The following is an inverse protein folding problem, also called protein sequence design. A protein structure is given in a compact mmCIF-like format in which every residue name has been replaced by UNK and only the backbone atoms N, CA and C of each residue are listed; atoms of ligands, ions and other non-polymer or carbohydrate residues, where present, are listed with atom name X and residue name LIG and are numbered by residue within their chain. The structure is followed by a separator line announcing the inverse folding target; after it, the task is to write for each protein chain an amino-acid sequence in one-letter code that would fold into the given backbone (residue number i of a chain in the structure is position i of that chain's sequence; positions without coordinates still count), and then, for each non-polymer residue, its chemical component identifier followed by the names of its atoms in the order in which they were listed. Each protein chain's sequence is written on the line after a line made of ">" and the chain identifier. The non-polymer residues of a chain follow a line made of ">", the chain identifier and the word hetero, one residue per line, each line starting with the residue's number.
data_IF_773578759946
#
_entry.id   IF_773578759946
#
_cell.length_a   1.000
_cell.length_b   1.000
_cell.length_c   1.000
_cell.angle_alpha   90.00
_cell.angle_beta   90.00
_cell.angle_gamma   90.00
#
_symmetry.space_group_name_H-M   'P 1'
#
loop_
_entity.id
_entity.type
_entity.pdbx_description
1 polymer ?
#
# COMPACT_ATOMS: atom_id res chain seq x y z
N UNK A 1 -20.76 -20.35 30.40
CA UNK A 1 -21.17 -19.61 29.20
C UNK A 1 -22.73 -19.34 29.23
N UNK A 2 -23.54 -18.38 29.31
CA UNK A 2 -24.82 -18.66 28.68
C UNK A 2 -24.63 -18.04 27.84
N UNK A 3 -25.19 -18.11 27.14
CA UNK A 3 -25.34 -17.22 25.44
C UNK A 3 -26.76 -16.69 25.67
N UNK A 4 -26.83 -15.27 24.93
CA UNK A 4 -27.59 -14.73 25.47
C UNK A 4 -28.83 -14.42 24.05
N UNK A 5 -30.13 -15.34 24.40
CA UNK A 5 -30.68 -15.33 23.62
C UNK A 5 -31.71 -13.89 22.60
N UNK A 6 -30.52 -13.55 21.77
CA UNK A 6 -30.75 -12.25 21.38
C UNK A 6 -31.66 -13.11 20.18
N UNK A 7 -33.20 -12.05 20.11
CA UNK A 7 -33.43 -12.57 18.92
C UNK A 7 -34.11 -11.37 18.23
N UNK A 8 -33.62 -10.87 16.66
CA UNK A 8 -33.91 -10.30 15.86
C UNK A 8 -35.37 -9.38 15.57
N UNK A 9 -35.94 -8.37 16.09
CA UNK A 9 -36.63 -8.02 16.04
C UNK A 9 -37.77 -7.86 14.73
N UNK A 10 -39.18 -8.26 14.63
CA UNK A 10 -39.89 -8.55 13.46
C UNK A 10 -39.39 -7.01 12.62
N UNK A 11 -39.59 -5.90 13.10
CA UNK A 11 -39.29 -4.85 12.28
C UNK A 11 -38.43 -3.84 12.31
N UNK A 12 -37.23 -4.81 11.07
CA UNK A 12 -35.93 -3.93 11.06
C UNK A 12 -36.20 -2.83 10.52
N UNK A 13 -37.14 -2.04 9.53
CA UNK A 13 -37.50 -1.47 8.63
C UNK A 13 -38.14 -0.17 9.76
N UNK A 14 -38.88 -0.27 10.34
CA UNK A 14 -39.47 0.76 11.61
C UNK A 14 -38.09 1.05 12.47
N UNK A 15 -37.58 -0.13 12.55
CA UNK A 15 -36.10 0.67 13.44
C UNK A 15 -35.40 1.33 12.78
N UNK A 16 -35.12 0.62 11.68
CA UNK A 16 -33.94 1.56 10.47
C UNK A 16 -34.42 2.83 10.10
N UNK A 17 -35.80 3.55 10.23
CA UNK A 17 -36.10 4.91 10.54
C UNK A 17 -35.79 5.56 11.54
N UNK A 18 -36.36 5.13 12.17
CA UNK A 18 -36.15 5.41 14.00
C UNK A 18 -34.83 5.91 14.25
N UNK A 19 -33.29 4.96 13.86
CA UNK A 19 -32.20 5.03 13.91
C UNK A 19 -31.54 5.96 13.03
N UNK A 20 -32.43 6.45 12.04
CA UNK A 20 -31.80 7.39 10.87
C UNK A 20 -31.09 6.18 9.74
N UNK A 21 -31.32 5.30 9.68
CA UNK A 21 -31.31 4.59 8.61
C UNK A 21 -30.72 4.45 6.74
N UNK A 22 -32.04 5.45 6.68
CA UNK A 22 -31.67 6.22 5.54
C UNK A 22 -30.18 7.54 4.99
N UNK A 23 -29.62 7.66 6.12
CA UNK A 23 -28.74 8.57 6.17
C UNK A 23 -27.14 7.94 6.43
N UNK A 24 -27.73 6.20 7.24
CA UNK A 24 -26.63 5.50 7.00
C UNK A 24 -26.14 5.01 5.84
N UNK A 25 -27.28 4.59 5.29
CA UNK A 25 -26.76 3.71 4.23
C UNK A 25 -26.27 4.59 2.89
N UNK A 26 -26.86 5.83 3.30
CA UNK A 26 -26.34 6.83 2.05
C UNK A 26 -24.75 7.69 2.48
N UNK A 27 -24.47 7.56 3.87
CA UNK A 27 -23.30 7.25 4.00
C UNK A 27 -22.26 6.46 3.39
N UNK A 28 -22.89 5.11 3.90
CA UNK A 28 -21.77 3.75 3.18
C UNK A 28 -22.12 3.62 2.09
N UNK A 29 -22.61 3.65 1.12
CA UNK A 29 -22.48 3.85 -0.67
C UNK A 29 -21.65 5.07 -0.86
N UNK A 30 -21.18 6.58 0.16
CA UNK A 30 -20.06 7.00 -0.16
C UNK A 30 -18.72 6.83 0.31
N UNK A 31 -19.02 5.70 1.29
CA UNK A 31 -17.76 5.12 1.94
C UNK A 31 -17.64 4.03 0.64
N UNK A 32 -18.09 3.67 0.25
CA UNK A 32 -18.06 2.34 -0.85
C UNK A 32 -17.89 2.96 -2.19
N UNK A 33 -17.97 4.38 -2.45
CA UNK A 33 -17.62 4.34 -3.62
C UNK A 33 -15.93 5.50 -3.58
N UNK A 34 -16.03 5.99 -2.10
CA UNK A 34 -14.18 6.46 -1.85
C UNK A 34 -13.37 5.72 -1.71
N UNK A 35 -14.02 3.84 -0.98
CA UNK A 35 -12.83 3.17 -0.96
C UNK A 35 -12.72 2.31 -2.56
N UNK A 36 -13.64 2.52 -3.20
CA UNK A 36 -13.55 1.63 -4.64
C UNK A 36 -12.25 2.33 -5.61
N UNK A 37 -12.38 3.73 -5.41
CA UNK A 37 -11.61 4.73 -6.42
C UNK A 37 -10.17 4.92 -5.73
N UNK A 38 -10.31 4.69 -4.39
CA UNK A 38 -8.82 4.88 -3.72
C UNK A 38 -8.45 3.87 -4.13
N UNK A 39 -9.11 2.29 -4.13
CA UNK A 39 -8.32 0.97 -4.74
C UNK A 39 -7.78 1.38 -5.98
N UNK A 40 -8.62 1.41 -6.94
CA UNK A 40 -8.38 1.91 -8.24
C UNK A 40 -6.94 3.00 -8.83
N UNK A 41 -6.98 3.89 -7.59
CA UNK A 41 -6.05 4.92 -7.57
C UNK A 41 -4.47 4.39 -7.03
N UNK A 42 -4.86 3.53 -5.96
CA UNK A 42 -3.27 3.04 -5.66
C UNK A 42 -3.00 1.75 -6.77
N UNK A 43 -3.90 0.83 -7.40
CA UNK A 43 -3.75 -0.16 -8.47
C UNK A 43 -2.85 0.93 -9.14
N UNK A 44 -3.70 1.64 -10.02
CA UNK A 44 -2.87 1.87 -10.97
C UNK A 44 -1.20 2.56 -10.81
N UNK A 45 -1.08 3.22 -9.43
CA UNK A 45 0.07 3.80 -9.04
C UNK A 45 1.32 2.78 -8.75
N UNK A 46 0.76 1.41 -7.98
CA UNK A 46 1.42 0.65 -7.58
C UNK A 46 2.23 -0.71 -8.16
N UNK A 47 1.18 -0.83 -8.99
CA UNK A 47 0.89 -1.86 -10.12
C UNK A 47 1.05 -1.53 -11.53
N UNK A 48 0.18 -0.85 -11.86
CA UNK A 48 0.23 -0.49 -13.70
C UNK A 48 1.24 0.45 -14.18
N UNK A 49 1.48 1.35 -13.44
CA UNK A 49 2.80 2.30 -13.49
C UNK A 49 3.90 1.58 -13.36
N UNK A 50 4.85 2.74 -13.71
CA UNK A 50 6.27 2.08 -13.44
C UNK A 50 6.46 2.10 -12.18
N UNK A 51 7.29 1.28 -11.48
CA UNK A 51 7.76 1.20 -10.35
C UNK A 51 9.20 0.18 -10.39
N UNK A 52 9.59 0.67 -9.19
CA UNK A 52 10.82 0.29 -8.39
C UNK A 52 10.44 -0.74 -7.24
N UNK A 53 11.11 -2.04 -7.79
CA UNK A 53 10.98 -3.40 -6.68
C UNK A 53 12.59 -2.88 -6.26
N UNK A 54 12.12 -3.46 -4.59
CA UNK A 54 13.29 -3.27 -3.59
C UNK A 54 13.24 -3.84 -2.87
N UNK A 55 14.08 -5.16 -2.73
CA UNK A 55 14.06 -6.44 -1.90
C UNK A 55 13.65 -6.89 -0.55
N UNK A 56 13.27 -7.71 -0.25
CA UNK A 56 12.65 -8.11 1.39
C UNK A 56 13.83 -7.86 2.41
N UNK A 57 13.54 -7.86 3.39
CA UNK A 57 14.72 -7.92 4.41
C UNK A 57 14.87 -6.42 5.13
N UNK A 58 15.32 -6.52 6.27
CA UNK A 58 15.79 -5.20 7.29
C UNK A 58 14.70 -5.34 8.07
N UNK A 59 15.05 -4.28 8.84
CA UNK A 59 14.00 -3.54 9.97
C UNK A 59 13.19 -2.85 9.41
N UNK A 60 11.78 -2.11 9.75
CA UNK A 60 11.23 -1.17 9.38
C UNK A 60 10.16 -0.72 10.29
N UNK A 61 10.35 0.53 10.29
CA UNK A 61 9.04 1.52 11.01
C UNK A 61 8.22 2.08 10.30
N UNK A 62 6.70 1.80 10.33
CA UNK A 62 5.25 2.18 9.56
C UNK A 62 4.43 1.99 10.20
N UNK A 63 3.44 3.20 9.67
CA UNK A 63 1.94 3.17 10.33
C UNK A 63 1.29 2.18 9.62
N UNK A 64 0.63 1.51 9.72
CA UNK A 64 -0.35 1.10 9.47
C UNK A 64 -2.02 0.92 9.51
N UNK A 65 -2.03 2.76 9.57
CA UNK A 65 -3.32 2.95 9.68
C UNK A 65 -3.19 3.51 8.34
N UNK A 66 -4.77 3.48 6.99
CA UNK A 66 -5.01 3.26 6.27
C UNK A 66 -4.63 2.52 5.05
N UNK A 67 -3.66 1.43 5.73
CA UNK A 67 -3.29 0.28 5.21
C UNK A 67 -4.45 0.04 4.33
N UNK A 68 -4.55 -0.22 2.91
CA UNK A 68 -4.82 -0.46 1.75
C UNK A 68 -4.67 -2.74 1.15
N UNK A 69 -5.17 -3.20 1.55
CA UNK A 69 -5.07 -4.47 0.33
C UNK A 69 -5.32 -4.20 -1.02
N UNK A 70 -4.54 -5.04 -1.82
CA UNK A 70 -4.49 -4.50 -3.43
C UNK A 70 -4.58 -6.20 -3.79
N UNK A 71 -5.73 -7.08 -3.96
CA UNK A 71 -6.08 -8.43 -4.27
C UNK A 71 -4.91 -8.65 -5.32
N UNK A 72 -3.92 -9.82 -4.94
CA UNK A 72 -3.46 -9.88 -5.82
C UNK A 72 -1.81 -9.88 -6.13
N UNK A 73 -1.49 -8.39 -5.25
CA UNK A 73 -0.50 -7.61 -5.31
C UNK A 73 0.12 -7.57 -4.13
N UNK A 74 -0.72 -7.20 -2.88
CA UNK A 74 -0.09 -6.97 -2.14
C UNK A 74 -0.81 -5.85 -0.80
N UNK A 75 -0.20 -5.25 0.02
CA UNK A 75 -0.84 -4.36 0.81
C UNK A 75 0.14 -2.88 0.86
N UNK A 76 -0.85 -1.96 0.34
CA UNK A 76 -0.27 -0.08 0.43
C UNK A 76 -0.50 0.17 1.59
N UNK A 77 1.00 0.75 2.50
CA UNK A 77 1.24 1.24 3.18
C UNK A 77 1.34 2.94 3.13
N UNK A 78 0.46 3.85 3.69
CA UNK A 78 0.51 5.34 2.62
C UNK A 78 0.79 6.27 3.81
N UNK A 79 1.43 5.62 4.87
CA UNK A 79 2.07 6.91 6.02
C UNK A 79 3.26 6.59 5.81
N UNK A 80 4.09 7.48 6.47
CA UNK A 80 5.28 7.77 6.27
C UNK A 80 6.45 5.78 6.87
N UNK A 81 6.88 5.55 5.94
CA UNK A 81 7.88 4.45 6.22
C UNK A 81 8.91 4.21 5.80
N UNK A 82 9.75 3.86 6.86
CA UNK A 82 11.18 3.99 7.17
C UNK A 82 12.04 2.25 7.05
N UNK A 83 12.83 1.67 6.10
CA UNK A 83 13.23 0.52 6.09
C UNK A 83 14.80 0.40 6.07
N UNK A 84 15.47 -0.54 6.63
CA UNK A 84 17.05 -0.14 6.39
C UNK A 84 17.34 -1.99 6.11
N UNK A 85 18.18 -2.23 4.94
CA UNK A 85 18.59 -3.56 4.61
C UNK A 85 19.87 -3.79 3.78
N UNK A 86 20.18 -5.07 3.54
CA UNK A 86 21.74 -5.40 2.94
C UNK A 86 21.22 -4.15 1.78
N UNK A 87 20.70 -4.08 1.22
CA UNK A 87 20.18 -3.28 -0.16
C UNK A 87 20.27 -1.63 0.14
N UNK A 88 20.04 -1.31 1.07
CA UNK A 88 20.02 -0.31 1.41
C UNK A 88 18.75 0.61 2.42
N UNK A 89 18.23 2.27 2.47
CA UNK A 89 17.82 2.56 3.40
C UNK A 89 16.52 3.27 2.16
N UNK A 90 15.29 3.29 2.94
CA UNK A 90 14.37 3.39 2.29
C UNK A 90 13.90 4.37 3.17
N UNK A 91 13.21 6.00 3.25
CA UNK A 91 12.44 6.93 3.35
C UNK A 91 11.18 6.90 2.56
N UNK A 92 9.89 7.10 2.73
CA UNK A 92 8.70 6.88 1.97
C UNK A 92 7.65 7.78 2.65
N UNK A 93 6.99 8.93 2.23
CA UNK A 93 5.81 9.65 2.70
C UNK A 93 4.49 9.91 1.67
N UNK A 94 5.00 8.97 0.92
CA UNK A 94 3.79 8.66 -0.19
C UNK A 94 3.18 7.56 -0.74
N UNK A 95 3.44 6.54 0.37
CA UNK A 95 3.32 4.98 0.75
C UNK A 95 4.24 3.99 -0.56
N UNK A 96 4.39 2.48 0.05
CA UNK A 96 4.90 1.76 -0.30
C UNK A 96 4.12 0.57 -0.40
N UNK A 97 3.93 -0.29 -1.74
CA UNK A 97 3.23 -1.26 -1.76
C UNK A 97 4.29 -2.34 -1.13
N UNK A 98 3.88 -3.38 -0.18
CA UNK A 98 4.68 -5.14 0.37
C UNK A 98 3.75 -5.96 -0.04
N UNK A 99 4.63 -6.76 -1.06
CA UNK A 99 3.96 -7.91 -1.85
C UNK A 99 3.77 -9.13 -0.36
N UNK A 100 3.96 -10.34 -0.25
CA UNK A 100 3.23 -11.38 0.04
C UNK A 100 4.91 -12.28 0.89
N UNK A 101 5.71 -11.96 -0.35
CA UNK A 101 6.93 -12.32 -0.04
C UNK A 101 8.20 -11.22 0.33
N UNK A 102 7.56 -10.10 1.50
CA UNK A 102 8.08 -8.64 1.96
C UNK A 102 9.06 -7.78 0.36
N UNK A 103 8.77 -8.05 -0.59
CA UNK A 103 9.20 -7.11 -1.54
C UNK A 103 8.63 -6.45 -1.78
N UNK A 104 9.43 -4.68 -1.14
CA UNK A 104 8.85 -3.49 -1.49
C UNK A 104 8.29 -3.10 -3.34
N UNK A 105 7.32 -2.70 -3.09
CA UNK A 105 7.55 -1.94 -4.67
C UNK A 105 7.26 -0.04 -4.49
N UNK A 106 7.94 0.87 -4.85
CA UNK A 106 7.79 2.16 -4.81
C UNK A 106 7.47 2.23 -6.31
N UNK A 107 6.09 3.66 -6.37
CA UNK A 107 5.46 4.05 -7.52
C UNK A 107 6.46 5.14 -7.93
N UNK A 108 7.01 4.81 -9.57
CA UNK A 108 7.73 6.08 -10.42
C UNK A 108 6.96 7.07 -11.31
N UNK A 109 7.69 7.96 -12.24
CA UNK A 109 8.78 7.22 -12.50
C UNK A 109 10.12 7.40 -11.50
N UNK A 110 11.17 6.98 -11.95
CA UNK A 110 12.79 7.21 -11.03
C UNK A 110 13.92 8.17 -11.87
N UNK A 111 14.06 8.77 -10.73
CA UNK A 111 15.36 9.96 -11.18
C UNK A 111 16.97 8.96 -10.46
N UNK A 112 17.70 8.76 -11.26
CA UNK A 112 18.99 7.88 -10.64
C UNK A 112 19.92 9.33 -10.30
N UNK A 113 20.58 9.16 -9.04
CA UNK A 113 21.35 10.06 -8.56
C UNK A 113 22.32 9.79 -7.84
N UNK A 114 23.51 8.71 -8.50
CA UNK A 114 24.39 8.29 -8.40
C UNK A 114 24.46 6.95 -7.62
N UNK A 115 24.21 7.07 -5.88
CA UNK A 115 23.76 5.90 -5.20
C UNK A 115 22.58 5.92 -5.07
N UNK A 116 21.65 7.33 -4.78
CA UNK A 116 20.06 7.50 -4.55
C UNK A 116 19.55 7.76 -5.87
N UNK A 117 18.43 7.05 -5.28
CA UNK A 117 17.15 6.93 -6.24
C UNK A 117 16.10 7.95 -5.71
N UNK A 118 15.26 8.61 -6.49
CA UNK A 118 14.43 9.05 -5.37
C UNK A 118 13.13 8.49 -6.96
N UNK A 119 11.77 9.13 -6.16
CA UNK A 119 10.50 9.14 -6.62
C UNK A 119 9.52 9.99 -5.90
N UNK A 120 8.53 10.18 -6.67
CA UNK A 120 7.10 10.87 -5.76
C UNK A 120 7.03 10.06 -3.92
N UNK A 121 7.80 11.59 -3.34
CA UNK A 121 7.47 10.93 -1.85
C UNK A 121 7.98 9.82 -1.53
N UNK A 122 8.83 9.39 -2.34
CA UNK A 122 9.95 8.39 -1.47
C UNK A 122 11.54 8.75 -2.01
N UNK A 123 12.56 8.63 -0.98
CA UNK A 123 14.12 7.91 -1.39
C UNK A 123 14.50 6.80 -0.96
N UNK A 124 15.43 6.54 -1.94
CA UNK A 124 16.22 4.71 -1.57
C UNK A 124 17.90 5.52 -1.79
N UNK A 125 18.62 5.06 -0.41
CA UNK A 125 20.12 4.96 -0.83
C UNK A 125 20.40 3.54 -0.89
N UNK A 126 21.13 3.26 -2.21
CA UNK A 126 21.48 1.63 -2.63
C UNK A 126 22.77 1.74 -1.90
N UNK A 127 22.55 0.48 -0.77
CA UNK A 127 23.87 -0.07 -0.82
C UNK A 127 25.07 -0.46 -1.33
N UNK A 128 26.27 -0.87 -0.57
CA UNK A 128 27.39 -1.31 -1.24
C UNK A 128 27.15 -2.52 -1.98
N UNK A 129 27.20 -3.63 -2.78
CA UNK A 129 26.96 -4.86 -3.91
C UNK A 129 25.88 -4.79 -4.14
N UNK A 130 25.15 -3.31 -4.15
CA UNK A 130 24.02 -3.18 -4.81
C UNK A 130 23.97 -2.62 -6.25
N UNK A 131 23.22 -2.48 -7.08
CA UNK A 131 22.57 -1.59 -8.26
C UNK A 131 21.12 -1.65 -8.58
N UNK A 132 20.54 -1.24 -9.53
CA UNK A 132 19.41 -0.52 -10.21
C UNK A 132 19.67 -0.93 -11.72
N UNK A 133 18.71 -2.12 -11.87
CA UNK A 133 18.37 -2.17 -13.45
C UNK A 133 17.22 -2.38 -13.76
N UNK A 134 17.26 -1.86 -15.23
CA UNK A 134 15.85 -2.04 -15.95
C UNK A 134 15.05 -3.77 -15.62
N UNK A 135 13.79 -3.15 -14.80
CA UNK A 135 12.75 -4.28 -14.41
C UNK A 135 12.00 -5.21 -15.84
N UNK A 136 11.39 -5.71 -15.69
CA UNK A 136 10.44 -6.72 -16.50
C UNK A 136 9.40 -6.09 -17.49
N UNK A 137 8.96 -5.19 -16.92
CA UNK A 137 7.80 -4.01 -18.05
C UNK A 137 8.84 -2.97 -18.08
N UNK A 138 8.72 -2.27 -19.21
CA UNK A 138 9.29 -0.85 -19.54
C UNK A 138 9.09 0.31 -18.58
N UNK A 139 9.92 0.89 -18.05
CA UNK A 139 9.99 1.93 -17.02
C UNK A 139 9.60 1.48 -15.66
N UNK A 140 10.04 0.09 -15.56
CA UNK A 140 9.95 -0.86 -14.40
C UNK A 140 11.89 -0.96 -14.04
N UNK A 141 12.03 -0.90 -12.72
CA UNK A 141 13.46 -0.95 -12.32
C UNK A 141 13.67 -1.97 -10.91
N UNK A 142 14.59 -2.57 -10.69
CA UNK A 142 14.68 -3.65 -9.60
C UNK A 142 15.99 -3.40 -9.20
N UNK A 143 16.31 -3.67 -8.09
CA UNK A 143 17.74 -4.17 -7.30
C UNK A 143 18.29 -5.41 -7.59
N UNK A 144 19.67 -5.51 -8.09
CA UNK A 144 20.28 -6.84 -8.48
C UNK A 144 21.56 -6.57 -7.15
N UNK A 145 21.93 -7.84 -6.77
CA UNK A 145 23.24 -8.05 -5.93
C UNK A 145 24.06 -8.17 -6.86
N UNK A 146 25.23 -7.03 -6.37
CA UNK A 146 26.69 -7.21 -7.47
C UNK A 146 27.59 -8.33 -6.48
N UNK A 147 27.80 -9.64 -6.42
CA UNK A 147 28.64 -10.40 -5.74
C UNK A 147 29.94 -9.42 -5.96
#
# INVERSE_FOLDING_TARGET
>A
MVALDIRPTADADGASSRYGGSEIRSAEEEYDKQRKARLLELRKRFVEGPVLMVPSGGGATFNAVGATPIPGAGTVFVLPYRTQGEWGTLEATKGVLIRDDGQRVLAGPIRLEGTTIRGEGWTVTVGSGWSVQSGPRTGDHQFIHNP
#
